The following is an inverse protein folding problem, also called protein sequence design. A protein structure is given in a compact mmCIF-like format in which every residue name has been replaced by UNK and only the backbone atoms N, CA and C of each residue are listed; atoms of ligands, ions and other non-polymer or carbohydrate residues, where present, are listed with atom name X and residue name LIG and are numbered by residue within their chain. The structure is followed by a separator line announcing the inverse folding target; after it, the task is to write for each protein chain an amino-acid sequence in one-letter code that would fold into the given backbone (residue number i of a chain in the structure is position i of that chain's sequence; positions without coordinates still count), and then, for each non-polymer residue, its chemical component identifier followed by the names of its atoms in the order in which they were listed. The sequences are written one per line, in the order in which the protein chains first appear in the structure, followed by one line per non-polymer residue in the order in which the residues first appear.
data_IF_685167830825
#
_entry.id   IF_685167830825
#
_cell.length_a   1.000
_cell.length_b   1.000
_cell.length_c   1.000
_cell.angle_alpha   90.00
_cell.angle_beta   90.00
_cell.angle_gamma   90.00
#
_symmetry.space_group_name_H-M   'P 1'
#
loop_
_entity.id
_entity.type
_entity.pdbx_description
1 polymer ?
#
# COMPACT_ATOMS: atom_id res chain seq x y z
N UNK A 1 14.14 -38.86 -4.64
CA UNK A 1 13.14 -37.94 -4.04
C UNK A 1 14.37 -36.95 -5.23
N UNK A 2 13.60 -36.70 -6.63
CA UNK A 2 14.01 -35.91 -7.29
C UNK A 2 13.17 -34.07 -6.41
N UNK A 3 13.83 -32.77 -6.71
CA UNK A 3 13.68 -31.37 -6.29
C UNK A 3 12.54 -31.11 -7.36
N UNK A 4 11.84 -30.97 -7.06
CA UNK A 4 10.47 -30.33 -7.50
C UNK A 4 11.08 -28.78 -8.23
N UNK A 5 12.33 -28.62 -9.67
CA UNK A 5 12.36 -27.60 -9.81
C UNK A 5 11.14 -26.12 -9.55
N UNK A 6 10.82 -25.69 -8.44
CA UNK A 6 10.20 -24.12 -8.29
C UNK A 6 10.21 -23.13 -9.09
N UNK A 7 9.81 -23.33 -9.80
CA UNK A 7 9.78 -22.28 -11.37
C UNK A 7 8.70 -21.04 -10.71
N UNK A 8 9.29 -20.51 -9.80
CA UNK A 8 8.62 -19.23 -9.63
C UNK A 8 9.03 -18.07 -10.87
N UNK A 9 7.75 -17.60 -11.03
CA UNK A 9 7.90 -16.50 -12.26
C UNK A 9 7.65 -14.84 -11.24
N UNK A 10 9.77 -14.82 -11.09
CA UNK A 10 9.68 -13.52 -10.50
C UNK A 10 10.15 -12.42 -11.15
N UNK A 11 9.46 -11.24 -10.63
CA UNK A 11 9.58 -9.98 -11.93
C UNK A 11 10.02 -9.30 -10.67
N UNK A 12 11.40 -8.32 -11.54
CA UNK A 12 11.98 -6.85 -10.59
C UNK A 12 11.07 -6.00 -11.54
N UNK A 13 10.77 -4.80 -11.08
CA UNK A 13 10.06 -4.08 -11.59
C UNK A 13 10.37 -2.73 -10.64
N UNK A 14 9.84 -1.33 -11.29
CA UNK A 14 10.23 -0.33 -10.50
C UNK A 14 9.05 1.05 -11.40
N UNK A 15 9.38 2.29 -10.60
CA UNK A 15 8.86 3.24 -11.48
C UNK A 15 9.42 4.32 -10.66
N UNK A 16 10.04 5.29 -12.14
CA UNK A 16 10.99 6.50 -11.51
C UNK A 16 10.14 7.56 -11.88
N UNK A 17 10.01 8.48 -10.75
CA UNK A 17 8.59 9.17 -10.65
C UNK A 17 9.47 10.67 -9.70
N UNK A 18 9.74 12.06 -11.03
CA UNK A 18 10.34 12.84 -10.83
C UNK A 18 9.55 14.29 -11.39
N UNK A 19 9.71 15.30 -10.06
CA UNK A 19 8.60 16.36 -10.67
C UNK A 19 9.76 17.79 -10.79
N UNK A 20 9.44 18.57 -11.08
CA UNK A 20 10.42 19.94 -10.75
C UNK A 20 8.42 21.12 -10.53
N UNK A 21 8.70 21.42 -9.55
CA UNK A 21 7.53 21.72 -8.51
C UNK A 21 8.21 23.28 -8.17
N UNK A 22 7.09 24.62 -8.29
CA UNK A 22 7.00 26.00 -7.73
C UNK A 22 6.00 25.64 -6.81
N UNK A 23 6.77 25.90 -5.55
CA UNK A 23 5.88 25.52 -4.17
C UNK A 23 5.74 27.37 -3.75
N UNK A 24 4.63 27.59 -3.19
CA UNK A 24 4.32 28.31 -2.43
C UNK A 24 3.09 28.46 -1.55
N UNK A 25 3.75 28.25 -0.09
CA UNK A 25 3.02 27.94 1.25
C UNK A 25 2.55 28.56 1.21
N UNK A 26 2.06 29.46 1.03
CA UNK A 26 1.49 30.99 1.50
C UNK A 26 1.65 31.47 3.14
N UNK A 27 3.12 31.36 3.38
CA UNK A 27 3.39 30.88 4.93
C UNK A 27 4.11 32.50 4.87
N UNK A 28 3.46 33.29 5.86
CA UNK A 28 4.12 34.90 6.14
C UNK A 28 5.73 34.83 6.38
N UNK A 29 6.45 35.03 5.46
CA UNK A 29 8.07 35.47 5.54
C UNK A 29 8.69 34.39 5.04
N UNK A 30 8.34 33.25 4.47
CA UNK A 30 8.46 32.17 3.48
C UNK A 30 8.39 32.77 1.80
N UNK A 31 9.40 32.94 1.06
CA UNK A 31 9.65 32.93 -0.20
C UNK A 31 9.54 31.70 -0.90
N UNK A 32 8.27 31.94 -2.15
CA UNK A 32 8.21 30.50 -2.95
C UNK A 32 9.86 30.57 -3.55
N UNK A 33 9.23 29.44 -3.87
CA UNK A 33 10.95 28.71 -4.64
C UNK A 33 10.73 27.37 -5.33
N UNK A 34 11.59 26.91 -6.03
CA UNK A 34 11.64 25.77 -7.44
C UNK A 34 12.31 24.57 -6.91
N UNK A 35 11.79 23.58 -6.60
CA UNK A 35 12.45 22.19 -6.24
C UNK A 35 12.19 20.96 -7.10
N UNK A 36 12.90 19.91 -6.86
CA UNK A 36 12.94 18.50 -8.15
C UNK A 36 12.35 17.70 -6.37
N UNK A 37 11.41 17.56 -6.93
CA UNK A 37 10.59 16.32 -5.85
C UNK A 37 10.43 14.91 -6.46
N UNK A 38 10.81 13.90 -5.38
CA UNK A 38 10.43 12.51 -5.84
C UNK A 38 8.73 12.31 -5.31
N UNK A 39 8.44 11.78 -6.56
CA UNK A 39 6.52 11.57 -6.52
C UNK A 39 6.53 10.05 -5.96
N UNK A 40 6.95 9.23 -5.38
CA UNK A 40 7.27 8.24 -4.70
C UNK A 40 7.57 7.14 -5.55
N UNK A 41 9.01 7.67 -5.79
CA UNK A 41 9.69 6.23 -7.04
C UNK A 41 10.09 4.82 -6.28
N UNK A 42 9.88 4.06 -6.88
CA UNK A 42 9.96 2.33 -6.14
C UNK A 42 11.12 1.60 -6.47
N UNK A 43 11.36 0.45 -6.46
CA UNK A 43 12.02 -0.73 -6.86
C UNK A 43 11.11 -1.47 -5.90
N UNK A 44 11.19 -2.54 -6.64
CA UNK A 44 10.38 -4.16 -5.79
C UNK A 44 10.64 -5.64 -6.72
N UNK A 45 10.69 -6.67 -6.60
CA UNK A 45 10.21 -8.01 -6.91
C UNK A 45 9.30 -8.59 -6.36
N UNK A 46 8.85 -8.95 -7.40
CA UNK A 46 7.39 -9.74 -7.23
C UNK A 46 6.92 -11.22 -7.73
N UNK A 47 6.64 -12.38 -7.05
CA UNK A 47 6.36 -13.36 -7.56
C UNK A 47 5.26 -14.69 -7.17
N UNK A 48 5.50 -15.26 -7.87
CA UNK A 48 4.31 -16.31 -8.00
C UNK A 48 4.70 -17.93 -7.66
N UNK A 49 4.43 -19.32 -7.35
CA UNK A 49 4.95 -20.23 -7.18
C UNK A 49 3.48 -21.09 -7.66
N UNK A 50 3.56 -21.99 -8.35
CA UNK A 50 2.40 -23.11 -8.18
C UNK A 50 2.75 -24.11 -7.44
N UNK A 51 1.89 -23.94 -6.41
CA UNK A 51 2.41 -25.48 -5.36
C UNK A 51 1.33 -26.86 -5.78
N UNK A 52 0.90 -26.64 -6.74
CA UNK A 52 -0.20 -27.95 -7.29
C UNK A 52 -1.45 -27.45 -7.02
N UNK A 53 -2.29 -28.16 -7.25
CA UNK A 53 -4.00 -28.49 -7.23
C UNK A 53 -5.00 -26.83 -7.07
N UNK A 54 -4.22 -26.63 -8.08
CA UNK A 54 -5.02 -24.80 -7.52
C UNK A 54 -4.92 -24.18 -6.72
N UNK A 55 -3.33 -24.04 -6.20
CA UNK A 55 -2.78 -23.68 -5.20
C UNK A 55 -1.40 -22.78 -5.63
N UNK A 56 -1.39 -21.61 -5.43
CA UNK A 56 -0.02 -20.97 -5.43
C UNK A 56 0.46 -20.03 -4.40
N UNK A 57 1.48 -19.99 -4.03
CA UNK A 57 2.25 -18.83 -3.32
C UNK A 57 2.09 -17.84 -3.75
N UNK A 58 2.58 -16.52 -3.24
CA UNK A 58 3.23 -15.70 -3.74
C UNK A 58 3.84 -14.26 -2.79
N UNK A 59 4.08 -13.45 -3.50
CA UNK A 59 4.89 -12.71 -2.24
C UNK A 59 5.48 -11.35 -3.26
N UNK A 60 5.76 -10.60 -2.68
CA UNK A 60 6.26 -9.06 -2.77
C UNK A 60 7.01 -8.23 -2.14
N UNK A 61 7.50 -7.43 -2.46
CA UNK A 61 8.62 -6.52 -1.56
C UNK A 61 9.01 -5.31 -2.47
N UNK A 62 8.99 -4.73 -2.05
CA UNK A 62 8.73 -3.01 -2.47
C UNK A 62 9.57 -2.34 -1.73
N UNK A 63 10.39 -1.42 -2.15
CA UNK A 63 11.23 -0.51 -1.68
C UNK A 63 10.71 0.54 -2.36
N UNK A 64 11.34 1.72 -1.68
CA UNK A 64 10.68 3.67 -2.17
C UNK A 64 12.20 3.99 -2.13
N UNK A 65 12.75 4.70 -3.47
CA UNK A 65 13.82 5.09 -4.16
C UNK A 65 13.56 6.08 -3.82
N UNK A 66 14.65 7.18 -2.93
CA UNK A 66 15.08 8.01 -3.12
C UNK A 66 15.45 8.78 -4.46
N UNK A 67 14.91 9.37 -5.66
CA UNK A 67 15.29 9.70 -6.68
C UNK A 67 16.24 11.06 -6.68
N UNK A 68 15.86 11.93 -5.59
CA UNK A 68 16.28 13.58 -5.68
C UNK A 68 17.37 13.96 -4.81
N UNK A 69 17.61 13.04 -3.24
CA UNK A 69 18.16 13.59 -2.12
C UNK A 69 19.14 12.41 -1.96
N UNK A 70 19.13 11.22 -3.24
CA UNK A 70 20.13 10.34 -2.91
C UNK A 70 20.20 9.15 -1.44
N UNK A 71 18.75 9.14 -1.21
CA UNK A 71 18.00 8.45 -0.25
C UNK A 71 18.75 6.84 -0.29
N UNK A 72 18.35 6.29 0.88
CA UNK A 72 18.23 4.52 1.01
C UNK A 72 17.12 4.01 0.58
N UNK A 73 17.07 3.01 0.25
CA UNK A 73 16.30 1.93 -0.25
C UNK A 73 15.42 1.90 1.29
N UNK A 74 14.02 2.08 1.76
CA UNK A 74 13.44 1.97 2.45
C UNK A 74 11.68 1.93 2.36
N UNK A 75 11.45 2.97 3.04
CA UNK A 75 9.67 3.19 3.41
C UNK A 75 8.76 1.99 4.04
N UNK A 76 7.78 2.28 4.40
CA UNK A 76 6.42 1.72 4.23
C UNK A 76 5.58 0.79 3.20
N UNK A 77 6.03 0.17 2.31
CA UNK A 77 6.04 0.04 0.88
C UNK A 77 5.43 -1.50 1.10
N UNK A 78 4.83 -2.37 -0.28
CA UNK A 78 4.13 -3.93 0.11
C UNK A 78 5.30 -4.31 0.32
N UNK A 79 5.44 -5.72 1.36
CA UNK A 79 6.61 -6.27 2.08
C UNK A 79 5.63 -8.02 2.71
N UNK A 80 5.15 -8.50 1.65
CA UNK A 80 4.58 -9.08 2.01
C UNK A 80 4.21 -10.81 1.43
N UNK A 81 4.26 -11.65 1.80
CA UNK A 81 3.31 -13.28 1.08
C UNK A 81 2.42 -13.80 1.39
N UNK A 82 2.38 -14.91 0.82
CA UNK A 82 1.07 -15.68 1.02
C UNK A 82 0.57 -16.31 0.05
N UNK A 83 -0.59 -17.21 0.23
CA UNK A 83 -1.40 -17.48 -0.52
C UNK A 83 -2.65 -17.64 -1.67
N UNK A 84 -2.37 -18.00 -2.78
CA UNK A 84 -3.99 -17.81 -3.51
C UNK A 84 -4.05 -18.86 -4.33
N UNK A 85 -5.64 -18.83 -4.23
CA UNK A 85 -6.44 -20.78 -4.72
C UNK A 85 -8.04 -19.92 -5.06
N UNK A 86 -8.49 -20.87 -5.31
CA UNK A 86 -10.12 -21.01 -5.47
C UNK A 86 -10.92 -20.30 -4.21
N UNK A 87 -10.24 -20.48 -2.96
CA UNK A 87 -10.78 -19.81 -1.94
C UNK A 87 -10.27 -18.11 -1.94
N UNK A 88 -9.60 -17.28 -2.65
CA UNK A 88 -9.59 -16.01 -2.95
C UNK A 88 -7.71 -16.51 -2.57
N UNK A 89 -7.59 -15.21 -1.93
CA UNK A 89 -5.85 -14.78 -1.26
C UNK A 89 -5.62 -14.13 -0.23
N UNK A 90 -4.64 -15.25 0.44
CA UNK A 90 -4.82 -14.51 2.18
C UNK A 90 -2.95 -14.57 2.22
N UNK A 91 -2.75 -13.02 2.33
CA UNK A 91 -1.25 -12.38 2.78
C UNK A 91 -1.13 -11.97 4.02
N UNK A 92 0.38 -12.13 4.53
CA UNK A 92 0.75 -11.67 5.77
C UNK A 92 2.14 -10.90 5.23
N UNK A 93 2.20 -9.17 6.15
CA UNK A 93 3.38 -8.88 6.34
C UNK A 93 2.64 -6.89 6.70
N UNK A 94 3.72 -6.42 5.30
CA UNK A 94 3.13 -4.89 5.55
C UNK A 94 2.56 -4.72 3.99
N UNK A 95 1.49 -4.49 3.79
CA UNK A 95 0.93 -3.98 2.53
C UNK A 95 -0.71 -2.76 3.02
N UNK A 96 -1.02 -2.14 1.54
CA UNK A 96 -1.68 -1.28 1.73
C UNK A 96 -3.11 -1.44 2.22
N UNK A 97 -3.47 -0.87 2.73
CA UNK A 97 -4.96 -1.55 3.51
C UNK A 97 -6.09 -1.09 2.79
N UNK A 98 -7.00 -2.28 2.66
CA UNK A 98 -8.19 -2.34 1.88
C UNK A 98 -9.23 -0.73 1.67
N UNK A 99 -9.25 -0.09 2.33
CA UNK A 99 -9.24 1.47 2.50
C UNK A 99 -8.46 2.21 1.32
N UNK A 100 -7.79 2.39 1.41
CA UNK A 100 -6.93 2.91 0.40
C UNK A 100 -6.59 2.63 -0.98
N UNK A 101 -6.56 1.12 -0.89
CA UNK A 101 -6.86 0.50 -2.24
C UNK A 101 -7.57 0.97 -3.21
N UNK A 102 -9.18 1.14 -2.13
CA UNK A 102 -10.37 1.80 -3.27
C UNK A 102 -10.18 3.13 -3.60
N UNK A 103 -9.54 4.26 -2.70
CA UNK A 103 -8.69 5.34 -2.53
C UNK A 103 -8.22 5.46 -4.13
N UNK A 104 -6.85 4.74 -3.74
CA UNK A 104 -6.08 4.78 -5.19
C UNK A 104 -7.03 4.04 -6.64
N UNK A 105 -7.84 3.97 -7.22
CA UNK A 105 -8.88 3.29 -8.16
C UNK A 105 -9.58 5.22 -8.58
N UNK A 106 -9.18 5.97 -7.39
CA UNK A 106 -10.10 7.81 -8.15
C UNK A 106 -8.80 8.25 -8.03
N UNK A 107 -8.02 7.91 -7.47
CA UNK A 107 -6.91 9.11 -7.43
C UNK A 107 -6.12 9.43 -8.83
N UNK A 108 -6.78 10.30 -9.29
CA UNK A 108 -6.37 10.40 -10.43
C UNK A 108 -4.54 11.46 -10.78
N UNK A 109 -4.11 11.26 -9.56
CA UNK A 109 -2.71 12.36 -9.32
C UNK A 109 -1.68 11.21 -9.17
N UNK A 110 -2.08 9.94 -8.50
CA UNK A 110 -1.27 8.83 -8.54
C UNK A 110 -0.47 8.69 -7.37
N UNK A 111 -0.98 9.32 -6.26
CA UNK A 111 -0.43 9.22 -5.04
C UNK A 111 1.09 10.52 -5.02
N UNK A 112 0.53 11.45 -5.88
CA UNK A 112 1.59 12.52 -5.40
C UNK A 112 1.93 13.39 -4.41
N UNK A 113 2.67 13.39 -4.08
CA UNK A 113 3.59 14.28 -2.65
C UNK A 113 2.49 15.16 -2.76
N UNK A 114 1.96 16.41 -3.21
CA UNK A 114 1.57 17.63 -3.50
C UNK A 114 0.50 17.59 -3.87
N UNK A 115 -0.04 16.59 -4.23
CA UNK A 115 -1.55 16.20 -5.11
C UNK A 115 -2.59 14.83 -4.93
N UNK A 116 -2.44 14.63 -3.50
CA UNK A 116 -2.95 13.20 -3.08
C UNK A 116 -4.30 13.16 -3.12
N UNK A 117 -4.47 12.64 -3.56
CA UNK A 117 -6.46 12.30 -3.54
C UNK A 117 -6.94 11.61 -2.31
N UNK A 118 -5.85 11.69 -0.98
CA UNK A 118 -6.28 10.97 0.70
C UNK A 118 -6.21 12.20 0.88
N UNK A 119 -5.31 13.29 0.43
CA UNK A 119 -5.33 14.75 1.32
C UNK A 119 -6.68 15.63 1.05
N UNK A 120 -7.65 15.14 -0.35
CA UNK A 120 -8.87 15.70 -0.22
C UNK A 120 -9.62 14.95 0.27
N UNK A 121 -9.94 13.24 0.08
CA UNK A 121 -11.07 12.46 0.82
C UNK A 121 -11.03 12.60 1.94
N UNK A 122 -10.51 13.03 2.65
CA UNK A 122 -10.64 12.66 3.90
C UNK A 122 -9.92 11.76 5.12
N UNK A 123 -8.34 11.50 4.33
CA UNK A 123 -7.44 10.80 4.69
C UNK A 123 -6.53 11.35 5.82
N UNK A 124 -6.79 12.84 5.99
CA UNK A 124 -5.91 13.86 7.02
C UNK A 124 -6.82 14.23 8.11
N UNK A 125 -6.66 14.54 8.90
CA UNK A 125 -7.52 15.28 10.04
C UNK A 125 -6.71 16.42 10.25
N UNK A 126 -5.10 16.55 10.47
CA UNK A 126 -4.27 17.73 10.46
C UNK A 126 -3.05 17.99 9.95
N UNK A 127 -2.24 18.93 9.33
CA UNK A 127 -1.09 19.13 8.87
C UNK A 127 -0.31 18.27 9.61
N UNK A 128 -0.15 18.55 10.85
CA UNK A 128 0.61 18.43 12.16
C UNK A 128 0.98 16.96 12.37
N UNK A 129 0.20 15.75 12.19
CA UNK A 129 0.13 14.67 11.93
C UNK A 129 0.57 13.64 11.47
N UNK A 130 0.78 14.05 10.03
CA UNK A 130 1.10 13.10 8.74
C UNK A 130 0.27 11.78 8.61
N UNK A 131 -0.60 11.90 9.27
CA UNK A 131 -2.22 10.70 9.67
C UNK A 131 -2.21 9.98 8.34
N UNK A 132 -2.11 10.58 7.01
CA UNK A 132 -2.30 10.27 5.88
C UNK A 132 -1.54 9.28 5.44
N UNK A 133 -0.54 8.93 5.68
CA UNK A 133 0.36 7.98 5.36
C UNK A 133 0.52 6.68 6.22
N UNK A 134 -0.45 7.10 7.37
CA UNK A 134 -0.25 5.64 8.21
C UNK A 134 -1.58 4.45 8.03
N UNK A 135 -2.50 5.19 7.55
CA UNK A 135 -3.91 4.45 6.64
C UNK A 135 -3.29 3.95 5.58
N UNK A 136 -2.63 4.27 4.55
CA UNK A 136 -2.62 3.93 3.29
C UNK A 136 -1.78 2.16 3.39
N UNK A 137 -0.31 2.49 3.95
CA UNK A 137 0.19 1.12 4.01
C UNK A 137 0.79 1.07 5.72
N UNK A 138 0.09 -0.54 6.43
CA UNK A 138 0.73 -1.00 7.63
C UNK A 138 1.04 -1.91 7.70
N UNK A 139 1.88 -2.25 7.70
CA UNK A 139 3.27 -3.11 8.86
C UNK A 139 1.82 -3.86 9.69
N UNK A 140 2.60 -5.60 9.97
CA UNK A 140 2.19 -6.92 10.98
C UNK A 140 0.70 -6.42 11.04
N UNK A 141 0.31 -7.01 9.55
CA UNK A 141 -1.09 -7.13 9.13
C UNK A 141 -1.33 -8.79 8.47
N UNK A 142 -2.74 -9.39 8.30
CA UNK A 142 -2.65 -10.36 8.58
C UNK A 142 -4.22 -10.13 6.96
N UNK A 143 -4.07 -9.95 5.87
CA UNK A 143 -5.24 -9.63 4.35
C UNK A 143 -5.67 -10.91 3.89
N UNK A 144 -7.11 -11.04 3.59
CA UNK A 144 -7.98 -11.54 3.00
C UNK A 144 -8.66 -10.96 2.14
N UNK A 145 -8.61 -11.75 0.39
CA UNK A 145 -9.43 -10.90 -0.50
C UNK A 145 -10.06 -12.06 -0.67
N UNK A 146 -11.10 -12.22 -0.78
CA UNK A 146 -12.60 -13.04 -1.62
C UNK A 146 -11.95 -13.21 -3.23
N UNK A 147 -12.18 -14.22 -3.70
CA UNK A 147 -12.60 -14.57 -5.41
C UNK A 147 -13.21 -13.76 -5.33
N UNK A 148 -13.52 -13.16 -7.04
CA UNK A 148 -14.37 -12.58 -8.02
C UNK A 148 -15.59 -13.08 -8.27
N UNK A 149 -16.69 -12.79 -7.75
CA UNK A 149 -17.64 -13.21 -7.65
C UNK A 149 -18.80 -12.29 -8.43
N UNK A 150 -19.33 -12.48 -9.94
CA UNK A 150 -20.16 -11.53 -10.67
C UNK A 150 -19.64 -10.17 -10.45
N UNK A 151 -18.20 -10.37 -10.46
CA UNK A 151 -18.08 -8.61 -10.57
C UNK A 151 -17.63 -8.20 -9.13
N UNK A 152 -18.15 -8.85 -7.79
CA UNK A 152 -18.02 -8.71 -6.36
C UNK A 152 -16.38 -8.79 -5.68
N UNK A 153 -16.17 -8.29 -5.01
CA UNK A 153 -15.16 -8.73 -4.38
C UNK A 153 -15.32 -8.19 -3.01
N UNK A 154 -14.55 -8.79 -1.99
CA UNK A 154 -14.55 -8.28 -0.11
C UNK A 154 -12.91 -8.28 -0.23
N UNK A 155 -12.53 -7.66 0.42
CA UNK A 155 -11.03 -7.74 1.13
C UNK A 155 -11.27 -7.13 3.08
N UNK A 156 -10.59 -8.04 3.77
CA UNK A 156 -10.59 -7.68 5.18
C UNK A 156 -9.11 -7.77 5.24
N UNK A 157 -8.37 -6.51 6.20
CA UNK A 157 -7.04 -6.53 6.80
C UNK A 157 -7.51 -6.62 8.64
N UNK A 158 -6.49 -7.02 9.00
CA UNK A 158 -6.22 -7.29 10.36
C UNK A 158 -4.99 -6.85 10.88
N UNK A 159 -4.71 -5.47 11.58
CA UNK A 159 -3.58 -5.49 11.93
C UNK A 159 -3.23 -5.86 13.63
N UNK A 160 -2.23 -6.66 13.36
CA UNK A 160 -1.78 -7.08 15.11
C UNK A 160 -0.58 -6.53 15.62
N UNK A 161 -1.36 -5.78 16.71
CA UNK A 161 -0.23 -5.80 17.69
C UNK A 161 1.04 -5.15 17.10
N UNK A 162 1.03 -3.76 16.37
CA UNK A 162 1.49 -3.01 16.09
C UNK A 162 2.21 -1.54 16.40
N UNK A 163 3.60 -1.74 16.78
CA UNK A 163 3.99 -0.23 17.62
C UNK A 163 4.04 0.46 16.44
N UNK A 164 3.20 0.43 15.18
CA UNK A 164 3.47 1.76 14.42
C UNK A 164 1.81 2.10 14.69
N UNK A 165 0.71 1.50 14.70
CA UNK A 165 -0.85 1.55 15.08
C UNK A 165 -1.01 2.45 16.20
N UNK A 166 0.21 1.84 17.24
CA UNK A 166 0.39 2.48 18.56
C UNK A 166 0.60 4.14 18.46
N UNK A 167 1.75 4.63 17.59
CA UNK A 167 2.23 5.80 17.69
C UNK A 167 1.38 6.73 16.36
N UNK A 168 0.81 6.19 15.76
CA UNK A 168 -0.58 6.81 14.64
C UNK A 168 -1.70 7.37 15.29
N UNK A 169 -2.21 6.42 15.98
CA UNK A 169 -3.57 6.50 17.15
C UNK A 169 -3.45 7.53 18.02
N UNK A 170 -2.17 7.92 18.18
CA UNK A 170 -1.75 8.47 19.76
C UNK A 170 -2.41 7.32 21.20
N UNK A 171 -2.41 6.41 20.90
CA UNK A 171 -2.79 5.39 22.08
C UNK A 171 -1.61 4.20 22.40
N UNK A 172 -1.20 5.11 23.62
CA UNK A 172 -0.88 3.87 24.35
C UNK A 172 -0.91 2.78 24.71
N UNK A 173 -0.92 1.88 24.68
CA UNK A 173 -1.47 0.24 24.63
C UNK A 173 -2.93 0.09 24.38
N UNK A 174 -2.94 -0.12 23.23
CA UNK A 174 -4.31 -1.19 22.97
C UNK A 174 -3.91 -2.86 22.91
N UNK A 175 -3.93 -2.79 24.31
CA UNK A 175 -3.24 -4.26 24.82
C UNK A 175 -4.74 -5.01 24.13
N UNK A 176 -4.82 -5.36 22.83
CA UNK A 176 -5.60 -6.33 21.91
C UNK A 176 -4.76 -7.12 21.40
N UNK A 177 -5.20 -8.03 20.55
CA UNK A 177 -4.18 -8.98 19.70
C UNK A 177 -4.91 -7.93 18.05
N UNK A 178 -5.60 -7.24 18.00
CA UNK A 178 -5.96 -6.57 16.86
C UNK A 178 -5.96 -4.83 17.47
N UNK A 179 -5.27 -4.44 16.56
CA UNK A 179 -4.66 -2.91 16.89
C UNK A 179 -5.82 -1.88 15.55
N UNK A 180 -5.82 -2.39 14.74
CA UNK A 180 -6.70 -1.84 13.58
C UNK A 180 -7.52 -2.94 12.63
N UNK A 181 -8.74 -2.41 12.33
CA UNK A 181 -9.04 -3.25 10.91
C UNK A 181 -9.68 -2.31 9.74
N UNK A 182 -9.44 -3.18 8.32
CA UNK A 182 -10.09 -2.53 7.75
C UNK A 182 -10.58 -3.54 6.83
N UNK A 183 -11.80 -2.80 6.03
CA UNK A 183 -13.15 -3.82 5.34
C UNK A 183 -12.83 -2.91 3.88
N UNK A 184 -13.24 -3.90 2.61
CA UNK A 184 -14.14 -3.11 1.39
C UNK A 184 -14.50 -4.39 0.85
N UNK A 185 -15.53 -3.40 0.56
CA UNK A 185 -16.63 -4.48 -1.15
C UNK A 185 -16.21 -3.55 -2.01
N UNK A 186 -15.96 -4.41 -3.40
CA UNK A 186 -15.46 -3.52 -4.45
C UNK A 186 -16.79 -4.29 -5.29
N UNK A 187 -17.07 -3.54 -6.24
CA UNK A 187 -17.44 -4.07 -7.68
C UNK A 187 -16.82 -3.84 -8.39
N UNK A 188 -16.53 -4.58 -9.32
CA UNK A 188 -15.63 -3.92 -10.82
C UNK A 188 -16.32 -4.90 -12.03
N UNK A 189 -16.90 -4.40 -12.86
CA UNK A 189 -17.49 -4.99 -13.95
C UNK A 189 -17.45 -4.17 -15.32
N UNK A 190 -16.62 -4.03 -16.57
CA UNK A 190 -16.38 -3.50 -17.30
C UNK A 190 -16.30 -2.27 -17.13
N UNK A 191 -16.97 -1.46 -17.50
CA UNK A 191 -16.55 0.55 -17.73
C UNK A 191 -16.80 0.71 -15.76
N UNK A 192 -17.92 0.10 -15.01
CA UNK A 192 -18.11 0.34 -14.15
C UNK A 192 -16.95 -0.46 -12.74
N UNK A 193 -17.06 0.59 -12.01
CA UNK A 193 -16.68 0.75 -10.52
C UNK A 193 -17.43 1.01 -9.36
N UNK A 194 -17.36 0.69 -8.27
CA UNK A 194 -17.77 0.97 -6.62
C UNK A 194 -16.77 0.39 -5.83
N UNK A 195 -16.72 1.06 -4.84
CA UNK A 195 -15.73 -0.05 -3.73
C UNK A 195 -16.27 1.18 -2.40
#
# INVERSE_FOLDING_TARGET
VTPLAANADTILYGEARVSVDYIDNHIQGADPYWDVVDDGSKLGVKGTEDLGGGLSALYQWEFSVDMTEGGNFGGLNQKFSGLTGGFGTLTLGTQDTPYWKVLNVIDIWNSSKILNGSTYLGGSVTPETNVNGALSTLPNNVDYQTPIFNGFSAEAMLVLDSDEANTVLGSPNISNNVDIWSVNLKYNQGPYFAG
#
